data_IF_734250824520
#
_entry.id   IF_734250824520
#
_cell.length_a   1.000
_cell.length_b   1.000
_cell.length_c   1.000
_cell.angle_alpha   90.00
_cell.angle_beta   90.00
_cell.angle_gamma   90.00
#
_symmetry.space_group_name_H-M   'P 1'
#
loop_
_entity.id
_entity.type
_entity.pdbx_description
1 polymer ?
#
# COMPACT_ATOMS: atom_id res chain seq x y z
N UNK A 1 24.40 29.53 12.45
CA UNK A 1 25.48 28.85 11.97
C UNK A 1 24.08 27.86 12.48
N UNK A 2 23.60 27.15 11.21
CA UNK A 2 22.52 25.92 11.56
C UNK A 2 23.70 24.69 11.77
N UNK A 3 23.29 23.70 12.98
CA UNK A 3 23.97 22.86 13.50
C UNK A 3 23.85 22.11 12.32
N UNK A 4 24.74 21.78 12.16
CA UNK A 4 25.43 19.89 11.81
C UNK A 4 25.19 19.10 12.62
N UNK A 5 24.12 18.57 13.44
CA UNK A 5 24.13 18.04 14.54
C UNK A 5 24.04 16.70 13.62
N UNK A 6 25.28 16.14 13.56
CA UNK A 6 25.52 14.62 14.00
C UNK A 6 24.38 13.56 14.18
N UNK A 7 23.26 13.41 13.16
CA UNK A 7 22.03 12.61 12.94
C UNK A 7 22.71 11.65 12.50
N UNK A 8 23.60 11.73 11.64
CA UNK A 8 24.22 10.84 9.98
C UNK A 8 24.98 9.84 11.14
N UNK A 9 24.74 9.51 12.18
CA UNK A 9 26.39 9.15 13.24
C UNK A 9 25.40 7.64 13.53
N UNK A 10 24.52 7.45 13.40
CA UNK A 10 23.98 6.02 14.28
C UNK A 10 22.57 6.04 13.44
N UNK A 11 22.25 6.01 12.14
CA UNK A 11 21.49 5.10 11.05
C UNK A 11 20.12 4.67 12.07
N UNK A 12 21.03 3.07 12.50
CA UNK A 12 20.25 2.24 12.93
C UNK A 12 19.95 2.69 14.36
N UNK A 13 19.92 3.60 15.42
CA UNK A 13 19.39 3.96 16.65
C UNK A 13 17.98 4.79 16.28
N UNK A 14 18.17 5.65 15.37
CA UNK A 14 17.22 6.42 14.52
C UNK A 14 15.50 5.48 13.83
N UNK A 15 16.45 4.16 13.88
CA UNK A 15 15.64 3.12 12.71
C UNK A 15 14.77 2.78 13.96
N UNK A 16 15.87 2.20 15.08
CA UNK A 16 14.98 1.51 16.29
C UNK A 16 14.22 2.78 16.69
N UNK A 17 14.41 4.01 16.87
CA UNK A 17 13.53 4.95 18.00
C UNK A 17 11.70 5.28 16.83
N UNK A 18 12.09 4.92 15.50
CA UNK A 18 10.79 5.35 14.46
C UNK A 18 10.03 3.60 14.43
N UNK A 19 10.84 2.81 14.72
CA UNK A 19 10.39 1.25 15.05
C UNK A 19 9.14 0.89 15.85
N UNK A 20 9.62 1.43 16.70
CA UNK A 20 8.94 2.37 17.96
C UNK A 20 7.54 2.55 18.43
N UNK A 21 7.81 3.38 16.99
CA UNK A 21 6.33 4.20 16.86
C UNK A 21 5.57 3.64 15.44
N UNK A 22 5.74 2.26 15.24
CA UNK A 22 4.85 1.97 14.25
C UNK A 22 3.18 1.69 14.18
N UNK A 23 3.17 2.14 15.25
CA UNK A 23 1.38 1.87 15.60
C UNK A 23 1.36 3.25 15.90
N UNK A 24 2.08 4.25 16.21
CA UNK A 24 1.70 5.92 16.07
C UNK A 24 1.77 6.70 14.82
N UNK A 25 0.67 6.37 13.53
CA UNK A 25 0.58 6.97 12.67
C UNK A 25 1.42 8.73 12.82
N UNK A 26 0.56 9.44 13.57
CA UNK A 26 0.58 10.83 13.72
C UNK A 26 1.91 11.29 14.30
N UNK A 27 2.36 10.19 14.77
CA UNK A 27 4.10 10.77 15.92
C UNK A 27 4.74 10.11 14.27
N UNK A 28 4.63 8.73 13.43
CA UNK A 28 5.65 8.85 12.51
C UNK A 28 5.42 9.91 11.11
N UNK A 29 4.40 10.31 11.22
CA UNK A 29 4.15 11.30 10.45
C UNK A 29 4.93 13.01 10.30
N UNK A 30 4.59 12.82 12.11
CA UNK A 30 5.46 13.88 11.95
C UNK A 30 6.73 14.38 12.36
N UNK A 31 7.46 13.20 12.59
CA UNK A 31 9.04 12.33 12.08
C UNK A 31 9.08 13.28 11.03
N UNK A 32 8.84 12.36 9.12
CA UNK A 32 8.83 12.95 8.55
C UNK A 32 8.68 14.53 8.12
N UNK A 33 8.02 14.95 8.71
CA UNK A 33 8.28 16.34 8.19
C UNK A 33 9.14 17.26 9.06
N UNK A 34 10.03 16.59 10.07
CA UNK A 34 11.12 17.34 10.67
C UNK A 34 12.87 17.58 9.79
N UNK A 35 12.77 16.76 9.09
CA UNK A 35 14.02 16.79 7.93
C UNK A 35 14.00 15.76 6.40
N UNK A 36 15.02 16.16 5.92
CA UNK A 36 15.11 14.90 4.63
C UNK A 36 15.53 13.94 4.92
N UNK A 37 16.57 13.93 6.32
CA UNK A 37 16.62 12.88 6.77
C UNK A 37 15.63 11.67 6.88
N UNK A 38 14.80 12.51 8.27
CA UNK A 38 13.58 11.53 9.24
C UNK A 38 12.79 11.51 8.34
N UNK A 39 12.08 12.29 7.14
CA UNK A 39 11.70 12.02 6.07
C UNK A 39 12.03 10.61 4.95
N UNK A 40 13.01 10.31 5.16
CA UNK A 40 13.77 8.90 4.29
C UNK A 40 13.14 7.73 5.48
N UNK A 41 13.50 8.01 6.30
CA UNK A 41 13.36 6.82 7.45
C UNK A 41 11.80 6.60 7.76
N UNK A 42 11.13 7.47 8.24
CA UNK A 42 9.72 7.43 8.63
C UNK A 42 8.80 6.73 7.22
N UNK A 43 8.73 7.50 6.33
CA UNK A 43 7.97 7.43 4.98
C UNK A 43 7.74 5.79 4.80
N UNK A 44 9.15 4.75 4.59
CA UNK A 44 9.34 3.65 4.75
C UNK A 44 7.87 3.03 5.39
N UNK A 45 8.17 3.09 6.94
CA UNK A 45 7.64 2.72 8.27
C UNK A 45 6.22 3.07 8.00
N UNK A 46 5.65 4.29 7.69
CA UNK A 46 4.45 4.66 7.41
C UNK A 46 3.43 3.95 6.19
N UNK A 47 4.45 3.57 5.32
CA UNK A 47 3.74 3.13 4.31
C UNK A 47 3.71 1.21 4.46
N UNK A 48 4.12 0.66 5.32
CA UNK A 48 3.68 -0.22 5.76
C UNK A 48 2.73 -1.16 5.43
N UNK A 49 1.78 -0.33 6.25
CA UNK A 49 0.27 -0.99 6.34
C UNK A 49 -0.59 0.34 6.33
N UNK A 50 -0.73 0.83 5.17
CA UNK A 50 -1.72 1.92 5.29
C UNK A 50 -3.04 1.52 4.91
N UNK A 51 -3.60 0.65 4.71
CA UNK A 51 -4.85 0.58 4.43
C UNK A 51 -5.40 -0.10 5.90
N UNK A 52 -4.61 0.00 6.40
CA UNK A 52 -5.57 -0.55 7.81
C UNK A 52 -5.80 0.62 9.06
N UNK A 53 -4.64 2.14 8.53
CA UNK A 53 -5.56 3.27 9.31
C UNK A 53 -6.82 3.70 8.71
N UNK A 54 -7.04 3.70 10.44
CA UNK A 54 -9.09 4.33 10.41
C UNK A 54 -8.98 5.25 10.07
N UNK A 55 -8.04 6.34 9.78
CA UNK A 55 -8.33 7.80 9.29
C UNK A 55 -8.38 8.16 7.64
N UNK A 56 -9.59 8.41 7.47
CA UNK A 56 -9.57 9.18 6.11
C UNK A 56 -8.46 10.15 5.45
N UNK A 57 -8.36 9.64 4.59
CA UNK A 57 -7.07 10.55 4.28
C UNK A 57 -7.08 10.69 2.70
N UNK A 58 -7.93 11.90 2.02
CA UNK A 58 -8.51 11.78 0.50
C UNK A 58 -6.89 11.50 -0.33
N UNK A 59 -7.40 10.30 -1.22
CA UNK A 59 -6.13 10.66 -2.49
C UNK A 59 -4.99 9.91 -2.14
N UNK A 60 -5.06 9.48 -0.74
CA UNK A 60 -3.61 8.19 -0.75
C UNK A 60 -2.95 7.60 -1.84
N UNK A 61 -4.19 6.82 -2.11
CA UNK A 61 -4.16 5.65 -3.06
C UNK A 61 -3.84 6.36 -4.58
N UNK A 62 -3.74 7.10 -4.81
CA UNK A 62 -3.10 7.64 -6.10
C UNK A 62 -2.01 7.77 -5.77
N UNK A 63 -0.87 7.97 -4.72
CA UNK A 63 0.20 7.66 -5.04
C UNK A 63 0.87 6.35 -5.27
N UNK A 64 0.17 5.72 -5.34
CA UNK A 64 0.79 4.29 -5.83
C UNK A 64 0.75 4.17 -7.85
N UNK A 65 -0.60 4.85 -8.56
CA UNK A 65 -0.55 5.37 -9.35
C UNK A 65 0.62 5.89 -10.60
N UNK A 66 1.30 6.55 -9.75
CA UNK A 66 2.59 7.35 -11.03
C UNK A 66 3.41 6.41 -11.42
N UNK A 67 3.13 5.24 -11.34
CA UNK A 67 4.22 3.79 -12.02
C UNK A 67 2.84 3.45 -13.25
N UNK A 68 2.02 3.79 -13.53
CA UNK A 68 0.97 3.46 -14.61
C UNK A 68 1.27 3.40 -15.54
N UNK A 69 1.33 2.69 -16.95
CA UNK A 69 1.20 2.61 -17.88
C UNK A 69 0.34 3.20 -18.26
N UNK A 70 -0.20 4.12 -19.99
CA UNK A 70 -1.41 4.63 -20.90
C UNK A 70 -3.07 3.25 -20.77
N UNK A 71 -2.11 1.95 -21.07
CA UNK A 71 -3.92 1.19 -20.59
C UNK A 71 -4.04 1.48 -19.52
N UNK A 72 -3.71 1.05 -18.31
CA UNK A 72 -3.56 0.97 -17.00
C UNK A 72 -4.38 2.35 -15.84
N UNK A 73 -3.71 3.51 -17.02
CA UNK A 73 -4.41 4.96 -16.84
C UNK A 73 -5.94 4.88 -17.49
N UNK A 74 -5.77 4.42 -18.57
CA UNK A 74 -7.77 4.46 -19.56
C UNK A 74 -8.28 3.41 -18.49
N UNK A 75 -8.15 2.38 -17.69
CA UNK A 75 -8.62 2.09 -16.84
C UNK A 75 -9.31 2.58 -15.76
N UNK A 76 -8.68 3.85 -15.41
CA UNK A 76 -8.89 4.20 -13.93
C UNK A 76 -10.13 5.39 -15.09
N UNK A 77 -9.88 5.77 -15.95
CA UNK A 77 -10.92 6.72 -16.64
C UNK A 77 -12.39 6.25 -16.97
N UNK A 78 -11.89 4.68 -17.04
CA UNK A 78 -13.59 3.79 -17.48
C UNK A 78 -14.09 4.05 -16.19
N UNK A 79 -12.94 3.54 -15.21
CA UNK A 79 -13.92 2.97 -13.66
C UNK A 79 -14.57 5.21 -13.44
N UNK A 80 -14.36 6.05 -13.93
CA UNK A 80 -15.04 7.10 -13.29
C UNK A 80 -13.80 7.98 -12.29
N UNK A 81 -12.60 7.64 -12.30
CA UNK A 81 -10.94 8.08 -11.92
C UNK A 81 -10.45 9.15 -12.82
N UNK A 82 -10.99 10.12 -12.42
CA UNK A 82 -10.24 11.03 -13.21
C UNK A 82 -9.44 12.41 -12.04
N UNK A 83 -7.86 11.45 -11.89
CA UNK A 83 -6.64 12.42 -11.35
C UNK A 83 -5.91 12.60 -11.52
N UNK A 84 -5.21 13.88 -11.74
CA UNK A 84 -4.16 14.16 -11.86
C UNK A 84 -2.89 13.36 -11.47
N UNK A 85 -2.40 12.19 -12.51
CA UNK A 85 -1.19 11.49 -11.73
C UNK A 85 0.00 12.00 -11.82
N UNK A 86 0.66 12.45 -10.58
CA UNK A 86 1.63 13.26 -10.63
C UNK A 86 2.99 12.49 -10.25
N UNK A 87 4.30 12.52 -10.70
CA UNK A 87 5.42 11.70 -10.20
C UNK A 87 5.65 12.06 -9.22
N UNK A 88 5.73 10.59 -8.05
CA UNK A 88 6.47 10.80 -6.53
C UNK A 88 7.24 11.04 -6.20
N UNK A 89 8.04 11.30 -4.93
CA UNK A 89 9.09 11.23 -4.41
C UNK A 89 9.47 9.90 -4.19
N UNK A 90 8.86 9.31 -3.85
CA UNK A 90 9.02 8.07 -3.32
C UNK A 90 8.07 7.10 -3.99
N UNK A 91 8.82 5.68 -4.12
CA UNK A 91 8.36 4.61 -4.64
C UNK A 91 7.35 3.69 -3.91
N UNK A 92 6.31 4.44 -3.64
CA UNK A 92 5.41 3.64 -2.49
C UNK A 92 4.97 2.37 -2.06
N UNK A 93 5.43 1.93 -3.68
CA UNK A 93 4.40 0.39 -3.64
C UNK A 93 5.23 -0.61 -3.25
N UNK A 94 6.54 -0.36 -2.92
CA UNK A 94 7.84 -1.24 -2.10
C UNK A 94 7.77 -1.05 -0.88
N UNK A 95 7.29 -0.44 -0.16
CA UNK A 95 7.35 -0.01 0.96
C UNK A 95 5.95 -0.63 1.79
N UNK A 96 5.46 -1.33 1.04
CA UNK A 96 4.15 -2.39 1.08
C UNK A 96 4.48 -3.69 1.74
N UNK A 97 3.97 -3.56 3.10
CA UNK A 97 4.46 -4.84 3.71
C UNK A 97 3.36 -5.76 4.18
N UNK A 98 1.74 -5.34 4.56
CA UNK A 98 0.82 -6.09 5.13
C UNK A 98 -0.29 -5.42 3.85
N UNK A 99 -0.63 -6.26 3.29
CA UNK A 99 -1.97 -6.42 2.10
C UNK A 99 -3.31 -7.28 2.81
N UNK A 100 -4.40 -6.77 3.68
CA UNK A 100 -5.43 -6.83 3.84
C UNK A 100 -7.06 -6.98 2.38
N UNK A 101 -7.29 -7.72 1.64
CA UNK A 101 -7.56 -6.79 0.85
C UNK A 101 -9.45 -6.70 1.29
N UNK A 102 -10.23 -6.74 2.31
CA UNK A 102 -11.00 -6.26 2.82
C UNK A 102 -10.72 -4.98 3.22
N UNK A 103 -9.49 -4.32 4.14
CA UNK A 103 -9.07 -2.97 4.22
C UNK A 103 -8.43 -2.60 2.95
N UNK A 104 -7.97 -2.76 1.68
CA UNK A 104 -7.87 -2.53 0.95
C UNK A 104 -8.97 -2.19 -0.33
N UNK A 105 -10.28 -2.47 0.15
CA UNK A 105 -11.26 -2.44 -1.10
C UNK A 105 -12.14 -1.15 -0.04
N UNK A 106 -12.33 -1.50 1.17
CA UNK A 106 -12.87 -0.69 2.48
C UNK A 106 -12.44 0.74 1.79
N UNK A 107 -10.43 0.69 1.85
CA UNK A 107 -10.13 2.37 1.43
C UNK A 107 -10.04 2.75 -0.11
N UNK A 108 -10.41 1.89 -0.83
CA UNK A 108 -11.09 2.26 -2.11
C UNK A 108 -12.30 3.14 -2.14
N UNK A 109 -13.06 2.02 -1.49
CA UNK A 109 -14.85 2.20 -1.62
C UNK A 109 -15.12 3.82 -0.98
N UNK A 110 -13.86 3.59 0.11
CA UNK A 110 -14.24 5.20 0.89
C UNK A 110 -13.45 6.77 0.20
N UNK A 111 -12.73 6.29 -0.19
CA UNK A 111 -11.95 7.13 -1.93
C UNK A 111 -12.70 7.49 -2.43
N UNK A 112 -12.91 6.69 -3.29
CA UNK A 112 -14.00 6.95 -4.45
C UNK A 112 -15.43 6.30 -4.54
N UNK A 113 -16.94 7.04 -3.22
CA UNK A 113 -17.61 6.41 -3.33
C UNK A 113 -18.85 6.44 -4.16
N UNK A 114 -18.30 6.53 -5.17
CA UNK A 114 -19.54 6.79 -6.65
C UNK A 114 -18.93 5.69 -7.77
N UNK A 115 -18.22 4.78 -6.97
CA UNK A 115 -17.93 3.39 -8.09
C UNK A 115 -18.52 2.65 -7.61
N UNK A 116 -19.13 1.83 -9.01
CA UNK A 116 -19.45 0.80 -9.12
C UNK A 116 -19.27 -0.54 -8.52
N UNK A 117 -19.66 -1.32 -7.97
CA UNK A 117 -19.09 -2.59 -7.48
C UNK A 117 -18.18 -2.86 -8.89
N UNK A 118 -18.55 -3.67 -10.01
CA UNK A 118 -17.66 -3.87 -11.11
C UNK A 118 -16.26 -2.85 -10.88
N UNK A 119 -16.39 -1.41 -11.04
CA UNK A 119 -15.39 -0.61 -10.88
C UNK A 119 -14.73 -0.75 -9.87
N UNK A 120 -14.99 -0.72 -8.75
CA UNK A 120 -14.61 -0.83 -7.60
C UNK A 120 -13.51 -2.37 -7.59
N UNK A 121 -13.85 -3.54 -8.09
CA UNK A 121 -12.87 -4.53 -7.94
C UNK A 121 -11.97 -4.19 -9.15
N UNK A 122 -12.11 -3.93 -10.69
CA UNK A 122 -11.36 -3.28 -11.20
C UNK A 122 -9.95 -2.63 -10.85
N UNK A 123 -10.27 -1.69 -9.93
CA UNK A 123 -9.35 -0.93 -9.34
C UNK A 123 -8.80 -1.56 -8.35
N UNK A 124 -9.58 -2.59 -7.55
CA UNK A 124 -9.26 -3.18 -6.38
C UNK A 124 -7.87 -4.26 -7.44
N UNK A 125 -8.06 -4.80 -8.24
CA UNK A 125 -7.56 -5.88 -9.44
C UNK A 125 -5.97 -5.28 -9.41
N UNK A 126 -6.38 -3.79 -10.38
CA UNK A 126 -4.78 -2.78 -10.43
C UNK A 126 -3.95 -2.88 -9.64
N UNK A 127 -4.38 -2.09 -8.40
CA UNK A 127 -3.79 -1.99 -6.78
C UNK A 127 -2.79 -3.34 -6.79
N UNK A 128 -3.35 -4.40 -6.77
CA UNK A 128 -2.61 -5.61 -6.67
C UNK A 128 -1.38 -6.08 -7.25
N UNK A 129 -1.95 -6.12 -9.00
CA UNK A 129 -1.09 -6.48 -9.75
C UNK A 129 -0.16 -5.08 -9.55
N UNK A 130 -0.28 -3.58 -9.32
CA UNK A 130 0.72 -2.90 -9.25
C UNK A 130 1.46 -3.10 -8.07
N UNK A 131 1.06 -3.86 -6.80
CA UNK A 131 1.79 -4.18 -5.98
C UNK A 131 2.98 -5.46 -6.21
N UNK A 132 2.74 -6.30 -6.91
CA UNK A 132 2.87 -7.46 -7.68
C UNK A 132 4.38 -6.98 -8.27
N UNK A 133 3.88 -5.89 -8.86
CA UNK A 133 4.74 -5.91 -10.23
C UNK A 133 6.15 -4.62 -9.75
N UNK A 134 5.93 -3.76 -8.81
CA UNK A 134 6.88 -3.00 -8.75
C UNK A 134 7.84 -3.10 -7.41
N UNK A 135 7.31 -4.36 -6.93
CA UNK A 135 8.84 -4.62 -5.83
C UNK A 135 8.16 -4.68 -4.45
N UNK A 136 6.87 -4.80 -4.35
CA UNK A 136 6.55 -4.78 -2.43
C UNK A 136 7.42 -6.49 -2.33
N UNK A 137 7.25 -6.41 -1.24
CA UNK A 137 7.57 -7.86 -0.36
C UNK A 137 6.82 -7.99 0.63
N UNK A 138 5.37 -9.00 0.85
CA UNK A 138 4.87 -9.30 1.89
C UNK A 138 5.35 -9.88 2.64
N UNK A 139 5.22 -8.73 4.14
CA UNK A 139 5.25 -9.55 5.50
C UNK A 139 3.90 -10.35 5.74
N UNK A 140 2.54 -9.90 5.75
CA UNK A 140 1.22 -10.38 5.60
C UNK A 140 0.53 -10.24 4.85
N UNK A 141 -0.08 -11.24 4.67
CA UNK A 141 -1.44 -11.20 3.45
C UNK A 141 -2.77 -11.86 4.21
N UNK A 142 -3.65 -10.95 4.11
CA UNK A 142 -5.04 -11.17 4.56
C UNK A 142 -5.98 -11.11 3.77
N UNK A 143 -6.76 -13.02 3.28
CA UNK A 143 -7.66 -12.71 2.41
C UNK A 143 -8.83 -13.28 3.00
N UNK A 144 -8.78 -13.19 4.38
CA UNK A 144 -10.06 -14.04 5.15
C UNK A 144 -11.47 -13.38 4.83
N UNK A 145 -11.69 -12.65 4.36
CA UNK A 145 -12.95 -12.31 3.45
C UNK A 145 -13.46 -12.57 2.13
N UNK A 146 -14.19 -13.86 2.37
CA UNK A 146 -14.43 -14.40 1.17
C UNK A 146 -15.12 -13.77 -0.13
N UNK A 147 -15.73 -12.65 0.34
CA UNK A 147 -16.42 -11.84 -0.74
C UNK A 147 -15.14 -11.10 -1.52
N UNK A 148 -14.21 -10.73 -0.76
CA UNK A 148 -13.19 -10.15 -1.47
C UNK A 148 -12.13 -11.36 -2.25
N UNK A 149 -12.31 -12.25 -1.62
CA UNK A 149 -11.24 -13.47 -2.40
C UNK A 149 -11.66 -13.84 -3.64
N UNK A 150 -13.18 -14.13 -3.87
CA UNK A 150 -13.54 -14.40 -5.52
C UNK A 150 -14.05 -13.46 -6.46
N UNK A 151 -13.52 -12.21 -6.18
CA UNK A 151 -13.52 -11.25 -6.84
C UNK A 151 -11.97 -10.14 -7.19
N UNK A 152 -11.10 -11.24 -6.92
CA UNK A 152 -10.01 -11.39 -7.60
C UNK A 152 -9.52 -12.17 -8.73
N UNK A 153 -9.15 -11.30 -9.96
CA UNK A 153 -9.19 -11.67 -10.93
C UNK A 153 -8.51 -13.60 -11.13
N UNK A 154 -8.36 -14.40 -11.61
CA UNK A 154 -7.84 -15.25 -11.70
C UNK A 154 -6.35 -15.37 -12.01
N UNK A 155 -6.17 -14.06 -12.94
CA UNK A 155 -5.57 -13.57 -14.02
C UNK A 155 -4.09 -13.12 -12.89
N UNK A 156 -4.87 -12.52 -12.63
CA UNK A 156 -4.06 -12.19 -10.96
C UNK A 156 -3.38 -12.19 -9.78
N UNK A 157 -4.22 -13.49 -9.83
CA UNK A 157 -3.89 -14.68 -8.83
C UNK A 157 -2.60 -15.69 -9.70
N UNK A 158 -2.94 -16.14 -10.91
CA UNK A 158 -1.93 -16.74 -11.23
C UNK A 158 -0.70 -15.94 -11.30
N UNK A 159 -0.91 -14.70 -11.90
CA UNK A 159 0.46 -13.67 -11.64
C UNK A 159 1.17 -13.53 -10.35
N UNK A 160 0.55 -13.56 -9.55
CA UNK A 160 0.92 -13.05 -8.22
C UNK A 160 1.75 -14.78 -7.55
N UNK A 161 1.39 -15.59 -7.92
CA UNK A 161 1.39 -17.25 -7.76
C UNK A 161 2.82 -17.14 -8.53
N UNK A 162 3.33 -16.58 -9.60
CA UNK A 162 4.54 -16.67 -9.84
C UNK A 162 5.03 -15.74 -9.51
N UNK A 163 5.13 -14.51 -8.76
CA UNK A 163 6.18 -13.86 -8.18
C UNK A 163 6.46 -13.94 -6.96
N UNK A 164 7.96 -14.66 -7.45
CA UNK A 164 8.63 -15.16 -6.03
C UNK A 164 8.90 -14.82 -5.00
N UNK A 165 9.55 -13.03 -5.59
CA UNK A 165 9.64 -11.85 -4.88
C UNK A 165 8.37 -11.32 -3.87
N UNK A 166 7.14 -11.49 -4.38
CA UNK A 166 6.42 -10.55 -3.43
C UNK A 166 5.42 -11.01 -2.56
N UNK A 167 5.94 -12.41 -2.18
CA UNK A 167 5.75 -13.30 -1.27
C UNK A 167 6.70 -13.97 -0.46
N UNK A 168 8.16 -13.66 -0.98
CA UNK A 168 9.45 -13.78 -0.42
C UNK A 168 10.12 -13.88 1.27
N UNK A 169 8.73 -12.63 1.74
CA UNK A 169 9.27 -12.05 3.08
C UNK A 169 7.62 -12.82 3.54
N UNK A 170 7.23 -13.35 3.10
CA UNK A 170 5.67 -13.83 4.04
C UNK A 170 5.63 -14.51 5.26
N UNK A 171 5.26 -13.57 6.29
CA UNK A 171 5.14 -14.59 7.83
C UNK A 171 3.69 -15.23 8.14
N UNK A 172 3.08 -14.31 7.92
CA UNK A 172 1.54 -14.30 8.11
C UNK A 172 0.38 -14.34 7.12
N UNK A 173 0.06 -15.72 6.94
CA UNK A 173 -0.95 -15.54 6.04
C UNK A 173 -2.58 -15.66 6.39
N UNK A 174 -3.46 -15.43 6.19
CA UNK A 174 -4.86 -15.61 6.94
C UNK A 174 -5.79 -15.91 5.88
N UNK A 175 -6.29 -16.50 5.76
CA UNK A 175 -7.72 -17.87 4.96
C UNK A 175 -8.50 -18.07 5.57
N UNK A 176 -9.70 -17.56 4.80
CA UNK A 176 -11.08 -18.22 5.52
C UNK A 176 -11.65 -18.96 4.45
N UNK A 177 -11.60 -20.19 4.93
CA UNK A 177 -12.52 -21.33 4.03
C UNK A 177 -13.52 -21.02 4.87
N UNK A 178 -14.83 -21.22 3.94
CA UNK A 178 -16.12 -21.25 3.91
C UNK A 178 -16.45 -22.84 3.72
N UNK A 179 -16.87 -24.18 4.61
CA UNK A 179 -17.47 -25.31 4.55
C UNK A 179 -18.39 -24.87 3.37
N UNK A 180 -18.54 -25.73 2.70
CA UNK A 180 -18.98 -26.34 0.89
C UNK A 180 -19.92 -27.26 2.25
N UNK A 181 -21.54 -26.73 2.26
CA UNK A 181 -22.69 -27.01 2.87
C UNK A 181 -23.78 -27.72 1.66
#
# INVERSE_FOLDING_TARGET
MASKIFMGDFPELMENILKNLNKEFDSLYSCALVSRYWCKMSIPILWQDPFSIRRKRPLFISNYFSSLDEDEKFILNECGINIEISKTLFDYTRFLKVLNLFCLKSKVQEEWNHLTLESLYRIVNLLIKLFANNGATLYKFDVSNVYCFNEIDSEIFYSLEQNEQFFSQLQDLTLKVQPIY
#
